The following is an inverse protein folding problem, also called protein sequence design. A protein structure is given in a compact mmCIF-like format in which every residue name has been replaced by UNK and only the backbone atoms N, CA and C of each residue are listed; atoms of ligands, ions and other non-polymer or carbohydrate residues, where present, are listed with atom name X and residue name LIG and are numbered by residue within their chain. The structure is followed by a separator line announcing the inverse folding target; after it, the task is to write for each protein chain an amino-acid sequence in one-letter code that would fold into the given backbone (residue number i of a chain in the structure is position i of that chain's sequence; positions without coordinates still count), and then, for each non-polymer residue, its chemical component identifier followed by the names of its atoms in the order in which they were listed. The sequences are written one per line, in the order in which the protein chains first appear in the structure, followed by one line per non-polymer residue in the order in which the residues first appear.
data_IF_445446005908
#
_entry.id   IF_445446005908
#
_cell.length_a   1.000
_cell.length_b   1.000
_cell.length_c   1.000
_cell.angle_alpha   90.00
_cell.angle_beta   90.00
_cell.angle_gamma   90.00
#
_symmetry.space_group_name_H-M   'P 1'
#
loop_
_entity.id
_entity.type
_entity.pdbx_description
1 polymer ?
#
# COMPACT_ATOMS: atom_id res chain seq x y z
N UNK A 1 35.37 -18.67 -9.47
CA UNK A 1 33.81 -19.68 -9.70
C UNK A 1 33.26 -20.55 -8.71
N UNK A 2 32.28 -19.70 -8.31
CA UNK A 2 31.09 -20.17 -7.25
C UNK A 2 30.31 -21.20 -7.68
N UNK A 3 30.00 -22.54 -7.42
CA UNK A 3 28.89 -23.39 -7.36
C UNK A 3 27.45 -22.71 -6.64
N UNK A 4 26.46 -22.60 -7.46
CA UNK A 4 25.56 -22.96 -6.92
C UNK A 4 24.57 -23.89 -6.72
N UNK A 5 25.20 -24.53 -5.08
CA UNK A 5 24.68 -26.02 -4.88
C UNK A 5 23.02 -25.46 -3.81
N UNK A 6 22.36 -26.43 -4.44
CA UNK A 6 20.59 -26.45 -3.86
C UNK A 6 20.60 -26.89 -2.28
N UNK A 7 20.03 -26.37 -1.40
CA UNK A 7 20.20 -26.64 0.07
C UNK A 7 20.20 -27.77 0.41
N UNK A 8 20.98 -28.22 0.77
CA UNK A 8 21.21 -30.07 1.98
C UNK A 8 22.05 -30.30 2.21
N UNK A 9 23.27 -29.96 0.81
CA UNK A 9 24.50 -30.89 1.11
C UNK A 9 25.48 -29.53 2.25
N UNK A 10 26.03 -30.43 3.50
CA UNK A 10 27.19 -29.85 4.03
C UNK A 10 29.00 -29.09 3.38
N UNK A 11 28.42 -28.34 3.25
CA UNK A 11 29.68 -27.45 3.03
C UNK A 11 30.95 -27.37 4.05
N UNK A 12 31.90 -26.94 3.91
CA UNK A 12 32.91 -27.36 4.91
C UNK A 12 32.57 -26.05 5.71
N UNK A 13 33.17 -25.60 6.36
CA UNK A 13 33.20 -24.58 7.73
C UNK A 13 33.62 -22.83 7.43
N UNK A 14 34.44 -23.57 6.29
CA UNK A 14 35.26 -22.25 5.56
C UNK A 14 34.60 -21.85 4.26
N UNK A 15 33.90 -22.32 3.74
CA UNK A 15 33.02 -21.83 2.15
C UNK A 15 32.07 -20.72 2.51
N UNK A 16 32.04 -19.80 1.37
CA UNK A 16 31.42 -19.30 1.12
C UNK A 16 30.24 -19.56 0.29
N UNK A 17 28.97 -19.18 1.04
CA UNK A 17 27.48 -19.71 0.32
C UNK A 17 27.14 -18.27 -0.48
N UNK A 18 26.89 -19.28 -1.68
CA UNK A 18 26.21 -18.07 -2.80
C UNK A 18 24.77 -18.42 -2.86
N UNK A 19 23.48 -17.78 -2.56
CA UNK A 19 21.94 -17.94 -3.12
C UNK A 19 21.37 -16.85 -4.04
N UNK A 20 20.86 -17.36 -4.74
CA UNK A 20 19.48 -17.02 -4.96
C UNK A 20 18.64 -17.61 -4.57
N UNK A 21 17.68 -16.10 -4.23
CA UNK A 21 16.40 -16.27 -3.71
C UNK A 21 15.31 -15.15 -4.03
N UNK A 22 14.18 -16.28 -4.30
CA UNK A 22 13.25 -15.48 -4.40
C UNK A 22 12.38 -15.32 -3.39
N UNK A 23 10.92 -14.40 -3.36
CA UNK A 23 10.43 -13.64 -2.55
C UNK A 23 9.28 -15.11 -1.78
N UNK A 24 9.46 -16.46 -2.37
CA UNK A 24 8.64 -17.57 -2.02
C UNK A 24 9.33 -18.31 -1.15
N UNK A 25 11.12 -18.04 -1.18
CA UNK A 25 12.24 -19.01 -0.92
C UNK A 25 13.16 -18.19 0.34
N UNK A 26 12.16 -17.15 0.92
CA UNK A 26 12.66 -16.59 2.23
C UNK A 26 11.83 -17.17 3.58
N UNK A 27 11.85 -18.05 3.88
CA UNK A 27 11.07 -18.69 4.75
C UNK A 27 11.92 -19.20 6.05
N UNK A 28 11.62 -19.50 7.34
CA UNK A 28 12.49 -19.43 8.25
C UNK A 28 13.73 -20.71 8.45
N UNK A 29 12.89 -21.96 7.51
CA UNK A 29 13.39 -23.15 7.31
C UNK A 29 14.34 -22.81 6.64
N UNK A 30 14.18 -22.55 5.27
CA UNK A 30 15.40 -21.57 4.29
C UNK A 30 16.89 -21.15 4.87
N UNK A 31 16.31 -20.13 5.35
CA UNK A 31 17.07 -18.83 5.72
C UNK A 31 18.39 -20.13 7.22
N UNK A 32 17.61 -20.67 7.99
CA UNK A 32 18.36 -21.84 8.78
C UNK A 32 19.14 -22.63 7.81
N UNK A 33 18.74 -23.58 7.12
CA UNK A 33 19.81 -24.55 6.02
C UNK A 33 20.93 -23.57 5.09
N UNK A 34 20.75 -22.00 5.06
CA UNK A 34 21.86 -21.60 4.17
C UNK A 34 22.48 -21.11 5.36
N UNK A 35 22.01 -20.66 6.98
CA UNK A 35 22.95 -20.32 7.65
C UNK A 35 24.07 -21.62 8.18
N UNK A 36 23.61 -22.92 7.75
CA UNK A 36 24.64 -23.84 8.48
C UNK A 36 25.17 -24.34 7.49
N UNK A 37 25.31 -24.16 5.96
CA UNK A 37 25.70 -24.15 4.85
C UNK A 37 27.12 -23.52 4.39
N UNK A 38 27.36 -22.72 5.35
CA UNK A 38 28.65 -22.04 5.34
C UNK A 38 29.13 -20.93 6.22
N UNK A 39 30.00 -20.94 6.35
CA UNK A 39 30.76 -19.45 7.39
C UNK A 39 30.48 -17.82 7.03
N UNK A 40 30.33 -17.97 5.46
CA UNK A 40 30.02 -16.81 4.94
C UNK A 40 28.83 -16.91 3.78
N UNK A 41 27.73 -16.30 3.96
CA UNK A 41 26.34 -16.11 3.00
C UNK A 41 26.22 -15.12 2.12
N UNK A 42 26.01 -14.83 1.10
CA UNK A 42 25.55 -13.86 0.06
C UNK A 42 24.44 -14.51 -0.76
N UNK A 43 23.54 -13.11 -0.48
CA UNK A 43 21.97 -13.58 -0.85
C UNK A 43 22.12 -12.54 -1.99
N UNK A 44 21.50 -12.80 -3.26
CA UNK A 44 20.93 -12.47 -4.39
C UNK A 44 20.14 -12.94 -4.60
N UNK A 45 19.26 -11.20 -4.88
CA UNK A 45 17.74 -11.29 -5.37
C UNK A 45 17.89 -10.29 -6.55
N UNK A 46 17.07 -10.77 -7.28
CA UNK A 46 16.62 -10.30 -8.47
C UNK A 46 15.39 -8.62 -7.80
N UNK A 47 15.02 -8.35 -6.53
CA UNK A 47 14.55 -7.34 -5.80
C UNK A 47 15.71 -6.51 -5.39
N UNK A 48 15.35 -5.60 -5.09
CA UNK A 48 15.99 -4.19 -4.96
C UNK A 48 16.51 -4.88 -3.19
N UNK A 49 17.82 -4.10 -2.74
CA UNK A 49 18.76 -5.00 -1.99
C UNK A 49 17.80 -4.10 -0.16
N UNK A 50 17.10 -3.10 -1.18
CA UNK A 50 15.99 -2.75 0.63
C UNK A 50 14.70 -3.56 0.41
N UNK A 51 14.58 -4.06 -0.46
CA UNK A 51 12.99 -4.96 -0.40
C UNK A 51 13.54 -6.01 0.20
N UNK A 52 14.52 -6.48 -0.10
CA UNK A 52 14.93 -7.97 0.58
C UNK A 52 15.38 -8.05 1.88
N UNK A 53 16.22 -6.93 2.73
CA UNK A 53 16.52 -6.57 3.66
C UNK A 53 15.26 -6.54 4.38
N UNK A 54 13.90 -5.68 3.85
CA UNK A 54 13.16 -5.23 4.91
C UNK A 54 12.88 -7.14 5.07
N UNK A 55 12.51 -7.51 3.62
CA UNK A 55 11.68 -8.71 3.96
C UNK A 55 12.28 -9.95 5.03
N UNK A 56 13.67 -10.03 5.21
CA UNK A 56 14.24 -10.88 5.78
C UNK A 56 14.04 -10.23 7.40
N UNK A 57 14.01 -8.90 7.39
CA UNK A 57 13.70 -8.62 8.80
C UNK A 57 12.64 -8.56 9.26
N UNK A 58 11.67 -9.24 8.78
CA UNK A 58 10.18 -9.28 8.88
C UNK A 58 9.55 -11.27 9.76
N UNK A 59 11.28 -11.99 9.11
CA UNK A 59 11.04 -12.84 9.44
C UNK A 59 11.48 -13.73 10.88
N UNK A 60 10.64 -13.97 11.93
CA UNK A 60 10.95 -14.24 12.80
C UNK A 60 12.89 -14.87 13.40
N UNK A 61 13.10 -15.77 12.06
CA UNK A 61 14.17 -16.65 12.44
C UNK A 61 15.47 -15.66 12.02
N UNK A 62 15.26 -14.14 11.35
CA UNK A 62 16.76 -13.66 10.47
C UNK A 62 17.46 -13.37 11.92
N UNK A 63 16.96 -12.41 13.48
CA UNK A 63 17.97 -12.40 14.43
C UNK A 63 18.45 -13.50 14.55
N UNK A 64 18.05 -14.79 14.75
CA UNK A 64 18.84 -16.21 14.88
C UNK A 64 20.09 -16.89 13.97
N UNK A 65 19.54 -16.35 12.34
CA UNK A 65 20.00 -16.53 11.79
C UNK A 65 21.20 -15.93 11.21
N UNK A 66 21.33 -14.32 11.91
CA UNK A 66 22.08 -13.65 11.71
C UNK A 66 23.18 -13.80 12.93
N UNK A 67 22.75 -13.42 14.28
CA UNK A 67 23.61 -14.37 15.08
C UNK A 67 24.58 -15.88 14.95
N UNK A 68 24.23 -16.07 14.40
CA UNK A 68 24.56 -17.85 13.77
C UNK A 68 26.20 -17.35 12.20
N UNK A 69 25.05 -16.54 11.65
CA UNK A 69 26.23 -15.55 10.49
C UNK A 69 27.69 -15.00 11.56
N UNK A 70 27.15 -14.30 12.38
CA UNK A 70 28.15 -13.61 13.31
C UNK A 70 29.45 -14.42 14.15
N UNK A 71 29.01 -15.18 14.67
CA UNK A 71 29.65 -16.40 15.49
C UNK A 71 30.62 -17.01 14.38
N UNK A 72 30.49 -16.92 13.34
CA UNK A 72 31.10 -18.17 12.04
C UNK A 72 32.12 -17.12 11.09
N UNK A 73 30.92 -16.02 11.02
CA UNK A 73 32.05 -15.21 10.15
C UNK A 73 32.89 -13.63 10.12
N UNK A 74 32.56 -13.54 11.44
CA UNK A 74 32.94 -11.88 11.35
C UNK A 74 32.05 -11.13 10.63
N UNK A 75 32.72 -9.99 10.41
CA UNK A 75 32.29 -8.35 9.56
C UNK A 75 32.09 -9.22 8.60
N UNK A 76 30.52 -8.93 7.74
CA UNK A 76 29.68 -9.37 6.65
C UNK A 76 29.06 -8.01 6.07
N UNK A 77 29.01 -7.68 5.02
CA UNK A 77 27.83 -7.02 4.10
C UNK A 77 26.51 -6.91 4.85
N UNK A 78 26.56 -7.97 5.14
CA UNK A 78 25.04 -8.38 5.89
C UNK A 78 25.62 -8.52 7.59
N UNK A 79 26.77 -7.74 8.21
CA UNK A 79 26.21 -7.27 9.51
C UNK A 79 26.04 -6.08 9.33
N UNK A 80 26.08 -5.25 8.62
CA UNK A 80 26.19 -3.84 8.30
C UNK A 80 24.85 -3.31 8.35
N UNK A 81 24.19 -4.43 7.12
CA UNK A 81 22.88 -4.55 6.91
C UNK A 81 21.60 -4.77 8.52
N UNK A 82 22.63 -5.68 9.00
CA UNK A 82 21.60 -6.20 10.04
C UNK A 82 21.66 -5.25 11.30
N UNK A 83 23.11 -4.13 11.71
CA UNK A 83 23.11 -3.47 12.59
C UNK A 83 21.90 -2.25 12.27
N UNK A 84 22.10 -1.83 11.09
CA UNK A 84 21.17 -0.81 10.64
C UNK A 84 19.43 -0.96 10.80
N UNK A 85 19.28 -2.69 10.68
CA UNK A 85 18.29 -3.00 11.22
C UNK A 85 18.07 -3.42 12.67
N UNK A 86 18.86 -3.64 13.40
CA UNK A 86 19.05 -4.03 14.63
C UNK A 86 18.50 -2.52 15.57
N UNK A 87 18.67 -1.37 14.78
CA UNK A 87 18.61 -0.25 15.42
C UNK A 87 16.69 0.23 15.45
N UNK A 88 16.45 -0.71 14.91
CA UNK A 88 14.99 -0.82 14.66
C UNK A 88 14.11 -1.57 14.80
N UNK A 89 14.78 -3.33 15.05
CA UNK A 89 13.72 -4.21 15.94
C UNK A 89 13.20 -3.58 17.18
N UNK A 90 11.97 -3.92 16.68
CA UNK A 90 10.77 -3.91 18.04
C UNK A 90 10.69 -5.39 18.67
N UNK A 91 10.40 -4.81 20.04
CA UNK A 91 10.21 -6.13 21.12
C UNK A 91 9.24 -7.06 20.78
N UNK A 92 9.51 -8.50 20.82
CA UNK A 92 8.37 -9.86 20.11
C UNK A 92 7.14 -9.14 20.70
N UNK A 93 6.63 -8.56 21.38
CA UNK A 93 5.66 -7.80 21.92
C UNK A 93 5.04 -6.73 20.44
N UNK A 94 5.93 -5.66 20.86
CA UNK A 94 5.57 -4.97 19.51
C UNK A 94 5.72 -5.47 18.05
N UNK A 95 6.00 -6.28 17.71
CA UNK A 95 6.04 -7.51 16.64
C UNK A 95 5.13 -7.77 16.44
N UNK A 96 4.53 -8.44 17.30
CA UNK A 96 3.06 -9.09 17.47
C UNK A 96 1.85 -8.60 17.51
N UNK A 97 2.22 -6.89 17.66
CA UNK A 97 0.82 -5.78 17.65
C UNK A 97 1.08 -5.30 15.89
N UNK A 98 2.40 -4.81 15.39
CA UNK A 98 2.57 -4.51 14.52
C UNK A 98 2.07 -5.52 13.18
N UNK A 99 1.86 -7.01 13.38
CA UNK A 99 1.66 -8.11 12.56
C UNK A 99 -0.36 -7.94 12.72
N UNK A 100 -0.69 -7.94 13.82
CA UNK A 100 -1.97 -8.02 14.12
C UNK A 100 -2.82 -6.34 13.60
N UNK A 101 -2.10 -5.36 13.52
CA UNK A 101 -3.37 -4.16 13.00
C UNK A 101 -3.68 -4.51 12.06
N UNK A 102 -2.61 -4.91 11.14
CA UNK A 102 -3.17 -4.92 9.55
C UNK A 102 -4.04 -6.50 9.33
N UNK A 103 -4.37 -7.37 10.25
CA UNK A 103 -5.17 -7.95 10.24
C UNK A 103 -6.57 -7.32 10.69
N UNK A 104 -6.30 -6.88 11.55
CA UNK A 104 -7.77 -6.03 12.59
C UNK A 104 -8.56 -5.25 11.27
N UNK A 105 -7.25 -4.26 10.88
CA UNK A 105 -8.15 -2.96 9.89
C UNK A 105 -8.38 -3.93 8.19
N UNK A 106 -8.15 -4.96 8.08
CA UNK A 106 -8.49 -5.40 7.19
C UNK A 106 -10.44 -5.69 6.96
N UNK A 107 -10.71 -5.84 8.27
CA UNK A 107 -12.15 -6.28 8.53
C UNK A 107 -12.48 -4.40 8.45
N UNK A 108 -12.13 -3.83 9.73
CA UNK A 108 -12.45 -2.84 9.93
C UNK A 108 -11.33 -2.12 10.87
N UNK A 109 -11.07 -0.42 10.38
CA UNK A 109 -9.71 0.45 10.68
C UNK A 109 -10.03 0.67 12.06
N UNK A 110 -11.09 0.47 12.48
CA UNK A 110 -11.10 0.40 14.31
C UNK A 110 -11.25 -0.80 14.97
N UNK A 111 -10.52 -1.22 16.21
CA UNK A 111 -11.05 -2.25 17.03
C UNK A 111 -10.75 -1.94 18.33
N UNK A 112 -11.05 -3.18 18.91
CA UNK A 112 -10.86 -2.89 20.38
C UNK A 112 -9.69 -3.31 21.04
N UNK A 113 -9.59 -2.91 21.83
CA UNK A 113 -7.89 -3.35 22.97
C UNK A 113 -7.94 -4.64 23.21
N UNK A 114 -9.26 -5.51 24.04
CA UNK A 114 -9.29 -7.21 23.63
C UNK A 114 -9.47 -7.49 22.23
N UNK A 115 -9.31 -7.03 21.42
CA UNK A 115 -9.41 -7.57 20.07
C UNK A 115 -7.69 -7.41 19.56
N UNK A 116 -7.25 -5.97 19.66
CA UNK A 116 -5.45 -6.06 19.43
C UNK A 116 -5.19 -7.20 20.40
N UNK A 117 -5.65 -7.70 21.42
CA UNK A 117 -4.71 -8.30 22.14
C UNK A 117 -4.72 -9.63 22.22
N UNK A 118 -5.80 -10.13 21.25
CA UNK A 118 -6.22 -11.57 21.23
C UNK A 118 -5.59 -11.98 20.04
N UNK A 119 -5.62 -10.57 19.00
CA UNK A 119 -5.00 -11.18 17.58
C UNK A 119 -3.59 -10.84 17.97
N UNK A 120 -3.07 -10.34 18.27
CA UNK A 120 -1.48 -10.13 18.73
C UNK A 120 -1.05 -11.26 19.68
N UNK A 121 -1.67 -11.75 20.64
CA UNK A 121 -1.15 -13.17 21.03
C UNK A 121 -1.12 -14.05 20.10
N UNK A 122 -2.34 -14.01 18.93
CA UNK A 122 -1.84 -15.03 17.77
C UNK A 122 -0.38 -14.69 16.81
N UNK A 123 -0.36 -13.23 16.44
CA UNK A 123 0.32 -13.44 16.05
C UNK A 123 2.05 -13.32 16.25
N UNK A 124 1.66 -13.22 17.77
CA UNK A 124 2.94 -13.56 18.35
C UNK A 124 3.05 -15.20 18.69
N UNK A 125 2.31 -15.66 18.11
CA UNK A 125 2.73 -17.40 17.99
C UNK A 125 2.75 -17.73 19.53
N UNK A 126 1.84 -17.52 20.41
CA UNK A 126 1.76 -18.08 21.95
C UNK A 126 2.85 -17.81 22.76
N UNK A 127 4.31 -17.34 21.98
CA UNK A 127 5.65 -17.49 22.80
C UNK A 127 5.40 -16.21 23.50
N UNK A 128 4.59 -14.96 23.26
CA UNK A 128 4.92 -13.99 23.59
C UNK A 128 3.92 -13.35 24.79
N UNK A 129 4.33 -12.95 26.42
CA UNK A 129 3.36 -12.93 27.55
C UNK A 129 2.38 -12.23 26.76
N UNK A 130 1.11 -12.41 27.65
CA UNK A 130 0.02 -11.43 27.41
C UNK A 130 0.27 -10.30 27.94
N UNK A 131 0.58 -10.28 29.08
CA UNK A 131 1.31 -8.68 30.03
C UNK A 131 2.10 -8.00 29.54
N UNK A 132 3.30 -8.65 28.65
CA UNK A 132 3.96 -7.79 27.72
C UNK A 132 3.80 -7.11 26.38
N UNK A 133 2.64 -8.13 25.83
CA UNK A 133 1.79 -7.34 25.16
C UNK A 133 0.53 -6.25 25.58
N UNK A 134 0.34 -6.35 26.42
CA UNK A 134 -0.78 -5.21 26.83
C UNK A 134 -0.11 -4.58 27.42
N UNK A 135 0.87 -4.45 28.11
CA UNK A 135 1.66 -3.35 28.53
C UNK A 135 2.22 -2.20 27.42
N UNK A 136 2.81 -3.37 26.29
CA UNK A 136 3.18 -2.45 25.23
C UNK A 136 1.92 -1.57 24.22
N UNK A 137 0.57 -2.38 24.67
CA UNK A 137 -0.76 -2.02 24.12
C UNK A 137 -0.64 -0.13 24.76
N UNK A 138 -0.58 -0.22 26.00
CA UNK A 138 -0.78 1.07 26.90
C UNK A 138 0.62 2.37 26.66
N UNK A 139 1.52 1.03 26.36
CA UNK A 139 2.48 2.52 26.35
C UNK A 139 2.76 2.82 24.49
N UNK A 140 2.13 2.34 23.82
CA UNK A 140 2.00 2.85 22.33
C UNK A 140 0.44 3.95 22.48
N UNK A 141 -0.46 3.43 23.44
CA UNK A 141 -1.41 4.63 23.60
C UNK A 141 -0.91 5.91 24.10
N UNK A 142 0.02 5.78 25.05
CA UNK A 142 0.64 6.87 25.54
C UNK A 142 1.26 7.60 24.76
N UNK A 143 2.11 6.74 23.83
CA UNK A 143 2.66 7.51 22.48
C UNK A 143 2.47 8.19 21.96
N UNK A 144 0.71 8.12 21.41
CA UNK A 144 0.30 8.00 20.38
C UNK A 144 0.29 7.42 19.24
N UNK A 145 0.69 6.00 19.06
CA UNK A 145 1.13 5.18 18.14
C UNK A 145 -0.28 5.01 17.86
N UNK A 146 -0.90 4.51 18.89
CA UNK A 146 -2.61 4.11 18.73
C UNK A 146 -3.38 5.30 19.42
N UNK A 147 -4.46 5.37 18.70
CA UNK A 147 -5.32 6.68 19.38
C UNK A 147 -6.42 6.22 19.85
N UNK A 148 -7.24 6.75 20.69
CA UNK A 148 -8.41 5.95 21.35
C UNK A 148 -9.63 6.73 20.75
N UNK A 149 -10.52 5.92 19.19
CA UNK A 149 -11.25 6.99 19.43
C UNK A 149 -12.71 6.70 20.28
N UNK A 150 -13.45 7.92 20.54
CA UNK A 150 -14.48 8.26 21.06
C UNK A 150 -15.84 7.60 20.11
N UNK A 151 -16.98 6.66 21.27
CA UNK A 151 -17.83 6.43 21.14
C UNK A 151 -19.17 7.19 21.11
N UNK A 152 -19.54 7.47 19.94
CA UNK A 152 -20.43 8.31 20.52
C UNK A 152 -21.78 7.43 21.40
N UNK A 153 -21.91 7.83 22.41
CA UNK A 153 -22.94 7.47 23.22
C UNK A 153 -22.33 6.11 23.83
N UNK A 154 -21.81 6.47 24.81
CA UNK A 154 -21.68 6.58 26.63
C UNK A 154 -21.90 4.86 27.20
N UNK A 155 -21.71 3.91 26.21
CA UNK A 155 -21.97 2.39 26.44
C UNK A 155 -21.19 1.83 25.42
N UNK A 156 -20.12 1.69 25.61
CA UNK A 156 -19.13 0.91 24.53
C UNK A 156 -17.48 1.02 25.04
N UNK A 157 -16.52 -0.05 24.78
CA UNK A 157 -15.67 0.14 24.65
C UNK A 157 -14.63 0.89 23.96
N UNK A 158 -13.84 1.57 24.15
CA UNK A 158 -13.05 2.39 23.91
C UNK A 158 -12.39 1.97 22.29
N UNK A 159 -12.50 2.18 21.47
CA UNK A 159 -12.18 1.62 19.84
C UNK A 159 -10.68 2.21 20.00
N UNK A 160 -10.13 1.44 19.22
CA UNK A 160 -8.63 2.33 19.04
C UNK A 160 -8.29 2.16 16.96
N UNK A 161 -7.91 2.97 17.19
CA UNK A 161 -6.98 3.41 15.46
C UNK A 161 -5.76 3.25 15.74
N UNK A 162 -4.73 3.05 14.53
CA UNK A 162 -3.63 2.94 14.50
C UNK A 162 -3.04 4.98 14.05
N UNK A 163 -1.95 5.41 14.71
CA UNK A 163 -1.55 6.72 14.34
C UNK A 163 -1.49 6.96 12.92
N UNK A 164 -0.88 5.81 12.03
CA UNK A 164 -0.75 5.46 10.95
C UNK A 164 -2.25 5.56 9.61
N UNK A 165 -2.86 4.80 10.07
CA UNK A 165 -4.13 4.74 9.39
C UNK A 165 -5.15 6.52 9.57
N UNK A 166 -5.07 6.41 10.91
CA UNK A 166 -5.63 7.84 10.91
C UNK A 166 -4.91 9.55 10.61
N UNK A 167 -3.66 9.11 10.48
CA UNK A 167 -3.43 9.95 9.99
C UNK A 167 -3.39 9.69 7.90
N UNK A 168 -3.43 8.71 7.33
CA UNK A 168 -3.87 8.62 6.22
C UNK A 168 -5.38 8.93 6.01
N UNK A 169 -5.91 8.47 6.86
CA UNK A 169 -7.24 9.23 5.79
C UNK A 169 -7.27 10.52 6.57
N UNK A 170 -6.82 11.35 7.45
CA UNK A 170 -7.42 12.62 7.66
C UNK A 170 -6.32 13.34 6.46
N UNK A 171 -5.22 12.77 5.75
CA UNK A 171 -4.50 13.65 4.75
C UNK A 171 -5.40 13.20 3.33
N UNK A 172 -6.26 11.92 3.14
CA UNK A 172 -7.13 12.18 2.09
C UNK A 172 -8.01 13.10 2.33
N UNK A 173 -9.15 13.20 3.50
CA UNK A 173 -10.25 14.19 3.86
C UNK A 173 -9.53 15.65 3.56
N UNK A 174 -8.38 15.83 3.86
CA UNK A 174 -8.05 17.13 3.92
C UNK A 174 -7.40 16.76 2.27
N UNK A 175 -7.07 16.28 1.26
CA UNK A 175 -6.85 16.92 -0.18
C UNK A 175 -8.26 16.72 -1.17
N UNK A 176 -9.16 15.67 -0.63
CA UNK A 176 -10.29 15.99 -1.53
C UNK A 176 -11.17 17.25 -0.89
N UNK A 177 -11.08 17.87 0.62
CA UNK A 177 -11.55 19.01 0.84
C UNK A 177 -11.19 20.61 0.34
N UNK A 178 -9.16 20.47 -0.09
CA UNK A 178 -8.88 21.41 -0.40
C UNK A 178 -9.00 21.06 -2.17
N UNK A 179 -9.06 20.05 -2.49
CA UNK A 179 -9.62 19.85 -4.22
C UNK A 179 -10.86 20.49 -4.56
N UNK A 180 -11.83 20.63 -3.77
CA UNK A 180 -12.81 21.27 -4.46
C UNK A 180 -12.57 22.44 -4.63
N UNK A 181 -13.44 22.51 -5.90
CA UNK A 181 -13.63 23.62 -7.20
C UNK A 181 -12.10 24.17 -7.56
N UNK A 182 -11.03 23.17 -7.31
CA UNK A 182 -9.53 23.83 -7.48
C UNK A 182 -8.96 23.61 -8.76
N UNK A 183 -9.68 22.76 -9.87
CA UNK A 183 -8.96 22.95 -11.08
C UNK A 183 -10.59 23.66 -12.18
N UNK A 184 -9.07 23.72 -13.53
CA UNK A 184 -10.64 24.07 -14.33
C UNK A 184 -11.34 22.40 -14.85
N UNK A 185 -12.57 22.29 -15.17
CA UNK A 185 -13.40 21.10 -15.94
C UNK A 185 -12.50 20.68 -17.07
N UNK A 186 -12.42 19.39 -17.82
CA UNK A 186 -11.75 18.93 -18.65
C UNK A 186 -12.81 19.11 -20.24
N UNK A 187 -13.45 19.39 -19.81
CA UNK A 187 -14.44 19.86 -21.04
C UNK A 187 -15.69 20.57 -20.39
N UNK A 188 -15.72 21.71 -20.64
CA UNK A 188 -17.30 22.43 -20.29
C UNK A 188 -18.97 21.62 -20.25
N UNK A 189 -18.76 21.13 -21.68
CA UNK A 189 -19.81 20.20 -21.55
C UNK A 189 -19.61 19.03 -22.51
N UNK A 190 -19.90 17.74 -22.00
CA UNK A 190 -19.85 16.28 -22.58
C UNK A 190 -21.09 16.58 -23.73
N UNK A 191 -20.62 15.85 -25.17
CA UNK A 191 -21.31 16.20 -26.76
C UNK A 191 -22.62 15.09 -25.83
N UNK A 192 -23.39 15.15 -26.15
CA UNK A 192 -25.05 13.87 -26.03
C UNK A 192 -23.96 12.97 -27.38
N UNK A 193 -23.88 13.13 -27.77
CA UNK A 193 -23.41 12.54 -29.10
C UNK A 193 -22.66 10.99 -28.72
N UNK A 194 -21.48 10.83 -27.91
CA UNK A 194 -20.63 10.33 -27.26
C UNK A 194 -21.08 9.56 -25.72
N UNK A 195 -22.54 9.83 -25.68
CA UNK A 195 -23.38 9.41 -24.40
C UNK A 195 -24.52 8.41 -24.87
N UNK A 196 -25.01 8.07 -26.09
CA UNK A 196 -25.88 6.93 -26.75
C UNK A 196 -26.05 6.18 -25.77
N UNK A 197 -25.04 5.72 -26.18
CA UNK A 197 -25.15 3.89 -25.54
C UNK A 197 -24.74 3.49 -24.34
N UNK A 198 -24.76 4.81 -23.33
CA UNK A 198 -24.51 4.85 -21.47
C UNK A 198 -25.35 4.73 -21.24
N UNK A 199 -25.89 3.86 -20.17
CA UNK A 199 -26.66 3.75 -19.17
C UNK A 199 -26.93 5.29 -18.57
N UNK A 200 -27.93 5.81 -17.78
CA UNK A 200 -28.38 7.17 -17.40
C UNK A 200 -27.06 7.37 -16.16
N UNK A 201 -26.82 5.82 -15.04
CA UNK A 201 -25.55 5.88 -14.38
C UNK A 201 -24.03 6.36 -14.92
N UNK A 202 -23.63 5.50 -16.22
CA UNK A 202 -22.42 5.76 -16.61
C UNK A 202 -22.36 7.49 -17.42
N UNK A 203 -23.63 7.91 -17.85
CA UNK A 203 -23.39 9.14 -18.49
C UNK A 203 -23.24 9.92 -17.20
N UNK A 204 -24.15 10.25 -16.10
CA UNK A 204 -24.12 10.76 -14.98
C UNK A 204 -22.39 10.67 -14.59
N UNK A 205 -21.98 9.79 -14.15
CA UNK A 205 -20.09 9.39 -13.97
C UNK A 205 -19.45 9.97 -15.25
N UNK A 206 -19.34 9.66 -16.22
CA UNK A 206 -18.66 10.36 -17.44
C UNK A 206 -18.97 11.63 -17.19
N UNK A 207 -19.56 12.20 -17.35
CA UNK A 207 -20.39 14.29 -16.66
C UNK A 207 -19.23 14.51 -16.46
N UNK A 208 -19.62 14.09 -14.67
CA UNK A 208 -18.62 13.92 -13.39
C UNK A 208 -17.19 13.68 -13.56
N UNK A 209 -16.95 13.19 -14.25
CA UNK A 209 -15.54 13.14 -14.50
C UNK A 209 -14.80 14.06 -15.49
N UNK A 210 -15.57 14.80 -16.45
CA UNK A 210 -14.58 15.66 -17.81
C UNK A 210 -14.95 17.07 -17.30
N UNK A 211 -16.22 17.05 -16.51
CA UNK A 211 -17.46 18.28 -16.03
C UNK A 211 -16.91 18.76 -14.74
N UNK A 212 -16.08 18.19 -13.77
CA UNK A 212 -16.10 18.65 -12.66
C UNK A 212 -14.94 19.65 -12.52
N UNK A 213 -14.90 20.09 -11.59
CA UNK A 213 -13.74 21.24 -10.95
C UNK A 213 -13.73 21.16 -10.04
N UNK A 214 -13.64 19.49 -9.55
CA UNK A 214 -13.04 19.31 -8.41
C UNK A 214 -11.44 18.25 -8.45
N UNK A 215 -10.70 18.38 -7.87
CA UNK A 215 -9.52 17.71 -8.06
C UNK A 215 -9.57 16.14 -7.77
N UNK A 216 -10.14 15.82 -6.97
CA UNK A 216 -10.76 14.34 -6.79
C UNK A 216 -12.35 14.30 -6.68
N UNK A 217 -12.76 13.27 -7.48
CA UNK A 217 -14.21 13.21 -7.10
C UNK A 217 -14.31 11.38 -7.30
N UNK A 218 -15.40 11.17 -6.89
CA UNK A 218 -15.54 9.29 -6.66
C UNK A 218 -16.58 9.31 -7.39
N UNK A 219 -16.59 8.04 -8.38
CA UNK A 219 -17.84 7.43 -8.76
C UNK A 219 -17.79 5.65 -8.18
N UNK A 220 -19.49 6.42 -8.40
CA UNK A 220 -19.97 4.58 -7.62
C UNK A 220 -20.21 3.70 -8.76
N UNK A 221 -19.24 2.98 -9.27
CA UNK A 221 -19.48 1.42 -9.87
C UNK A 221 -19.67 0.30 -9.44
N UNK A 222 -20.69 -0.64 -9.88
CA UNK A 222 -20.69 -1.53 -9.75
C UNK A 222 -19.81 -2.93 -10.36
N UNK A 223 -19.17 -3.55 -9.42
CA UNK A 223 -18.44 -4.37 -10.11
C UNK A 223 -18.95 -5.26 -11.07
N UNK A 224 -18.24 -5.05 -12.54
CA UNK A 224 -18.78 -6.24 -13.39
C UNK A 224 -19.45 -5.29 -14.36
N UNK A 225 -20.57 -3.94 -14.52
CA UNK A 225 -21.33 -4.05 -15.44
C UNK A 225 -21.34 -2.38 -15.80
N UNK A 226 -20.01 -2.83 -17.10
CA UNK A 226 -19.85 -1.64 -17.88
C UNK A 226 -18.78 -0.56 -17.55
N UNK A 227 -17.96 -0.76 -16.59
CA UNK A 227 -16.85 -0.01 -16.52
C UNK A 227 -15.78 0.24 -17.74
N UNK A 228 -15.51 -0.31 -18.42
CA UNK A 228 -14.64 -0.76 -19.81
C UNK A 228 -15.37 0.04 -20.71
N UNK A 229 -16.48 0.00 -20.68
CA UNK A 229 -17.89 1.04 -22.10
C UNK A 229 -17.62 2.46 -21.44
N UNK A 230 -17.41 2.87 -19.79
CA UNK A 230 -17.59 4.08 -19.47
C UNK A 230 -15.89 4.76 -19.83
N UNK A 231 -15.05 4.05 -19.12
CA UNK A 231 -13.42 4.66 -19.54
C UNK A 231 -13.26 4.48 -21.26
N UNK A 232 -14.05 4.00 -22.24
CA UNK A 232 -14.19 4.26 -23.89
C UNK A 232 -14.82 5.46 -23.87
N UNK A 233 -15.62 5.74 -23.03
CA UNK A 233 -16.42 6.57 -23.32
C UNK A 233 -15.63 8.42 -22.87
N UNK A 234 -14.92 8.22 -21.77
CA UNK A 234 -14.18 9.16 -21.46
C UNK A 234 -13.00 9.60 -22.32
N UNK A 235 -12.36 8.13 -22.76
CA UNK A 235 -10.94 8.61 -23.76
C UNK A 235 -11.56 8.87 -24.89
N UNK A 236 -12.89 8.51 -25.56
CA UNK A 236 -13.17 9.30 -26.88
C UNK A 236 -13.37 10.42 -26.34
N UNK A 237 -14.48 10.71 -25.64
CA UNK A 237 -14.44 12.41 -25.26
C UNK A 237 -13.19 13.02 -24.90
N UNK A 238 -12.21 12.74 -24.31
CA UNK A 238 -10.58 12.98 -24.33
C UNK A 238 -10.11 13.62 -25.46
N UNK A 239 -10.16 12.60 -26.37
CA UNK A 239 -9.59 12.59 -27.72
C UNK A 239 -9.98 14.04 -28.62
N UNK A 240 -11.36 14.42 -28.49
CA UNK A 240 -11.96 15.20 -29.04
C UNK A 240 -11.28 16.94 -29.05
N UNK A 241 -10.24 17.10 -27.60
CA UNK A 241 -9.72 18.09 -27.15
C UNK A 241 -8.84 18.52 -28.13
N UNK A 242 -8.46 19.73 -28.17
CA UNK A 242 -7.13 19.89 -29.21
C UNK A 242 -6.00 19.26 -28.32
N UNK A 243 -5.15 18.66 -29.47
CA UNK A 243 -3.80 17.84 -28.57
C UNK A 243 -3.07 18.96 -27.59
N UNK A 244 -3.04 20.07 -27.99
CA UNK A 244 -2.47 21.32 -27.13
C UNK A 244 -3.00 21.23 -25.44
N UNK A 245 -4.25 20.94 -25.36
CA UNK A 245 -4.81 20.92 -24.18
C UNK A 245 -5.18 19.85 -23.77
N UNK A 246 -4.91 18.47 -24.44
CA UNK A 246 -5.69 17.16 -23.98
C UNK A 246 -4.75 17.04 -22.89
N UNK A 247 -5.92 16.12 -21.77
CA UNK A 247 -5.36 15.61 -20.75
C UNK A 247 -4.25 14.28 -20.96
N UNK A 248 -2.86 14.28 -19.84
CA UNK A 248 -2.93 12.94 -20.23
C UNK A 248 -3.84 12.43 -19.63
N UNK A 249 -3.62 10.71 -19.54
CA UNK A 249 -4.73 9.99 -19.12
C UNK A 249 -3.66 8.42 -18.66
N UNK A 250 -4.29 8.66 -16.82
CA UNK A 250 -3.41 7.45 -16.33
C UNK A 250 -3.87 6.65 -15.62
N UNK A 251 -4.39 4.96 -15.92
CA UNK A 251 -4.97 4.62 -15.18
C UNK A 251 -4.15 3.70 -14.44
N UNK A 252 -4.74 3.43 -12.89
CA UNK A 252 -3.93 2.92 -11.70
C UNK A 252 -5.17 2.39 -10.62
N UNK A 253 -4.88 0.88 -10.60
CA UNK A 253 -5.78 -0.48 -10.31
C UNK A 253 -4.68 -1.28 -9.35
N UNK A 254 -5.47 -1.87 -8.52
CA UNK A 254 -4.58 -2.92 -7.38
C UNK A 254 -3.88 -4.13 -7.88
N UNK A 255 -4.57 -4.51 -8.90
CA UNK A 255 -4.85 -5.87 -9.35
C UNK A 255 -4.27 -6.07 -11.45
N UNK A 256 -3.38 -6.48 -11.62
CA UNK A 256 -2.97 -6.59 -13.57
C UNK A 256 -4.12 -7.16 -14.29
N UNK A 257 -5.13 -7.70 -13.93
CA UNK A 257 -6.49 -8.26 -14.15
C UNK A 257 -7.07 -6.47 -14.53
N UNK A 258 -7.51 -5.36 -13.59
CA UNK A 258 -7.89 -4.34 -13.54
C UNK A 258 -7.46 -3.59 -14.64
N UNK A 259 -5.84 -3.57 -14.26
CA UNK A 259 -5.14 -2.97 -15.13
C UNK A 259 -5.20 -3.22 -16.89
N UNK A 260 -5.34 -5.00 -17.15
CA UNK A 260 -5.76 -5.17 -18.50
C UNK A 260 -7.22 -4.70 -18.71
N UNK A 261 -8.06 -4.73 -18.17
CA UNK A 261 -9.45 -3.98 -18.36
C UNK A 261 -9.19 -2.49 -18.62
N UNK A 262 -8.43 -1.78 -17.97
CA UNK A 262 -8.37 -0.19 -18.03
C UNK A 262 -7.81 -0.36 -19.29
N UNK A 263 -6.36 -1.02 -19.85
CA UNK A 263 -5.87 -0.87 -20.98
C UNK A 263 -6.66 -1.49 -22.23
N UNK A 264 -7.56 -2.60 -21.97
CA UNK A 264 -8.40 -2.73 -23.23
C UNK A 264 -9.31 -1.46 -23.75
N UNK A 265 -9.60 -1.18 -22.46
CA UNK A 265 -10.32 0.63 -23.07
C UNK A 265 -9.57 1.87 -23.45
N UNK A 266 -8.04 1.43 -24.26
CA UNK A 266 -7.47 2.66 -24.17
C UNK A 266 -6.97 3.44 -23.25
N UNK A 267 -6.64 2.68 -22.09
CA UNK A 267 -6.39 4.17 -20.80
C UNK A 267 -4.82 3.11 -20.75
N UNK A 268 -3.94 4.32 -21.29
CA UNK A 268 -2.32 4.09 -19.96
C UNK A 268 -2.60 3.70 -18.76
N UNK A 269 -2.31 2.51 -18.37
CA UNK A 269 -2.53 1.77 -16.87
C UNK A 269 -1.54 1.11 -16.43
N UNK A 270 -1.38 1.03 -15.36
CA UNK A 270 -0.34 0.34 -14.54
C UNK A 270 -0.75 0.59 -13.09
N UNK A 271 -0.27 -1.07 -12.39
CA UNK A 271 -0.55 -0.98 -11.02
C UNK A 271 -0.24 -0.15 -10.01
N UNK A 272 -1.01 0.51 -8.96
CA UNK A 272 -0.92 1.22 -7.71
C UNK A 272 0.36 1.30 -7.17
N UNK A 273 0.82 -0.03 -7.07
CA UNK A 273 2.05 -0.33 -6.42
C UNK A 273 2.93 -0.19 -7.38
N UNK A 274 3.55 -0.33 -8.00
CA UNK A 274 4.20 0.13 -9.22
C UNK A 274 4.57 1.78 -9.35
N UNK A 275 3.20 2.68 -9.49
CA UNK A 275 3.32 3.73 -9.44
C UNK A 275 3.88 4.33 -8.45
N UNK A 276 3.80 4.05 -7.47
CA UNK A 276 3.93 4.48 -6.05
C UNK A 276 5.58 4.23 -5.86
N UNK A 277 5.90 3.19 -6.27
CA UNK A 277 7.43 2.63 -6.22
C UNK A 277 8.36 3.55 -7.18
N UNK A 278 7.92 3.90 -8.50
CA UNK A 278 9.03 4.34 -9.46
C UNK A 278 8.79 5.99 -8.92
N UNK A 279 7.03 6.57 -8.73
CA UNK A 279 7.21 8.02 -8.48
C UNK A 279 8.22 8.30 -7.13
N UNK A 280 8.20 7.56 -5.91
CA UNK A 280 9.61 7.27 -4.86
C UNK A 280 10.78 7.34 -5.19
N UNK A 281 11.19 6.64 -6.27
CA UNK A 281 12.52 6.73 -6.81
C UNK A 281 12.62 7.96 -7.17
N UNK A 282 11.77 8.71 -8.22
CA UNK A 282 11.97 9.80 -8.49
C UNK A 282 12.14 10.96 -7.22
N UNK A 283 11.09 11.26 -6.07
CA UNK A 283 11.70 11.76 -5.27
C UNK A 283 12.82 11.31 -4.86
N UNK A 284 13.05 10.59 -4.19
CA UNK A 284 14.50 9.83 -3.95
C UNK A 284 15.60 10.63 -4.13
N UNK A 285 15.39 10.75 -5.50
CA UNK A 285 16.39 11.50 -6.65
C UNK A 285 16.48 13.07 -6.97
N UNK A 286 15.43 13.43 -6.09
CA UNK A 286 14.98 14.78 -5.69
C UNK A 286 14.63 15.46 -6.69
N UNK A 287 13.59 14.50 -7.41
CA UNK A 287 12.94 14.88 -8.90
C UNK A 287 11.45 15.52 -8.28
N UNK A 288 10.98 15.64 -8.72
CA UNK A 288 9.26 16.01 -8.31
C UNK A 288 8.67 15.85 -9.83
N UNK A 289 7.65 14.74 -9.35
CA UNK A 289 6.88 13.97 -10.81
C UNK A 289 5.95 15.56 -11.01
N UNK A 290 5.91 15.58 -12.54
CA UNK A 290 5.14 16.64 -13.22
C UNK A 290 3.54 16.02 -13.35
N UNK A 291 2.18 16.28 -12.47
CA UNK A 291 1.25 15.80 -13.16
C UNK A 291 0.59 17.03 -13.70
N UNK A 292 0.99 18.00 -14.02
CA UNK A 292 -0.41 19.08 -14.47
C UNK A 292 -0.75 18.78 -16.07
N UNK A 293 -1.81 18.82 -16.29
CA UNK A 293 -2.75 18.07 -17.02
C UNK A 293 -2.91 16.91 -17.09
N UNK A 294 -2.99 16.10 -16.22
CA UNK A 294 -2.89 14.71 -15.71
C UNK A 294 -4.29 14.29 -15.37
N UNK A 295 -5.15 13.54 -15.62
CA UNK A 295 -6.04 12.68 -15.03
C UNK A 295 -5.60 11.32 -14.54
N UNK A 296 -5.91 10.91 -13.62
CA UNK A 296 -5.63 9.45 -12.94
C UNK A 296 -7.24 8.94 -12.82
N UNK A 297 -7.05 7.41 -13.07
CA UNK A 297 -8.53 6.93 -13.43
C UNK A 297 -8.19 5.57 -11.86
N UNK A 298 -8.07 5.68 -11.26
CA UNK A 298 -7.77 4.88 -10.03
C UNK A 298 -9.46 3.67 -9.90
N UNK A 299 -9.05 2.71 -10.60
CA UNK A 299 -9.99 1.54 -10.21
C UNK A 299 -10.01 0.27 -9.79
N UNK A 300 -11.16 -0.14 -8.78
CA UNK A 300 -10.79 -0.92 -7.45
C UNK A 300 -10.26 -0.19 -6.22
N UNK A 301 -10.82 1.11 -6.27
CA UNK A 301 -9.97 2.42 -5.22
C UNK A 301 -10.62 1.13 -3.74
N UNK A 302 -11.30 0.57 -3.41
CA UNK A 302 -11.61 -0.23 -2.40
C UNK A 302 -11.14 -1.33 -2.01
N UNK A 303 -9.92 -1.99 -3.15
CA UNK A 303 -8.97 -3.05 -2.33
C UNK A 303 -7.65 -2.35 -2.61
N UNK A 304 -7.53 -0.67 -2.99
CA UNK A 304 -6.27 -0.31 -2.17
C UNK A 304 -6.14 -0.09 -1.09
N UNK A 305 -5.40 -0.43 -0.60
CA UNK A 305 -4.68 0.05 1.22
C UNK A 305 -4.73 1.83 1.95
N UNK A 306 -5.66 2.01 2.44
CA UNK A 306 -5.47 3.56 2.99
C UNK A 306 -4.24 4.11 3.07
N UNK A 307 -3.36 3.50 3.72
CA UNK A 307 -1.97 4.03 3.57
C UNK A 307 -1.45 4.38 1.89
N UNK A 308 -1.63 3.79 1.61
CA UNK A 308 -1.28 3.59 -0.54
C UNK A 308 -2.46 4.69 -1.32
N UNK A 309 -3.14 4.68 -0.93
CA UNK A 309 -4.36 5.72 -1.16
C UNK A 309 -3.88 7.29 -1.10
N UNK A 310 -3.20 7.47 0.39
CA UNK A 310 -2.68 8.73 0.88
C UNK A 310 -1.88 8.93 0.23
N UNK A 311 -0.75 7.97 0.11
CA UNK A 311 0.50 8.40 -0.72
C UNK A 311 -0.22 8.82 -2.27
N UNK A 312 -0.97 8.00 -2.89
CA UNK A 312 -0.75 8.19 -4.12
C UNK A 312 -1.59 9.89 -4.51
N UNK A 313 -2.22 9.96 -3.47
CA UNK A 313 -3.71 11.08 -3.35
C UNK A 313 -2.29 12.33 -3.41
N UNK A 314 -1.28 12.18 -2.38
CA UNK A 314 -0.41 13.31 -1.88
C UNK A 314 0.53 13.34 -3.19
N UNK A 315 0.99 12.63 -3.67
CA UNK A 315 1.60 12.26 -5.28
C UNK A 315 1.03 13.24 -6.19
N UNK A 316 -0.27 12.71 -6.48
CA UNK A 316 -1.04 13.60 -7.16
C UNK A 316 -0.90 14.90 -7.47
N UNK A 317 -1.20 15.57 -5.67
CA UNK A 317 -1.46 16.44 -5.34
C UNK A 317 -0.34 17.52 -5.81
N UNK A 318 0.80 16.92 -5.38
CA UNK A 318 2.15 17.47 -5.08
C UNK A 318 2.22 17.07 -7.09
N UNK A 319 2.52 16.82 -7.53
CA UNK A 319 2.35 16.48 -9.15
C UNK A 319 1.41 18.02 -10.06
N UNK A 320 0.44 18.13 -9.11
CA UNK A 320 -0.52 18.95 -10.33
C UNK A 320 -1.82 18.56 -10.54
N UNK A 321 -2.00 17.35 -10.25
CA UNK A 321 -2.79 16.19 -11.19
C UNK A 321 -4.11 16.28 -10.57
N UNK A 322 -5.14 15.73 -11.55
CA UNK A 322 -6.52 15.47 -10.92
C UNK A 322 -6.49 13.74 -11.03
N UNK A 323 -7.74 13.17 -10.28
CA UNK A 323 -8.11 11.64 -9.85
C UNK A 323 -9.69 11.56 -9.55
N UNK A 324 -9.91 10.63 -10.12
CA UNK A 324 -11.45 10.09 -10.03
C UNK A 324 -10.89 8.60 -9.52
N UNK A 325 -11.86 8.26 -8.48
CA UNK A 325 -11.66 7.21 -7.57
C UNK A 325 -13.02 6.05 -8.16
N UNK A 326 -13.44 5.12 -8.48
CA UNK A 326 -13.98 4.37 -8.82
C UNK A 326 -13.79 3.09 -7.88
N UNK A 327 -15.02 2.58 -7.50
CA UNK A 327 -14.93 1.46 -6.14
C UNK A 327 -16.35 1.56 -5.74
N UNK A 328 -16.49 -0.18 -5.23
CA UNK A 328 -17.94 -0.30 -4.48
C UNK A 328 -18.15 0.60 -3.07
N UNK A 329 -18.94 1.13 -3.17
CA UNK A 329 -19.39 1.48 -1.83
C UNK A 329 -19.91 0.65 -0.72
N UNK A 330 -20.36 -0.40 -0.81
CA UNK A 330 -19.98 -1.08 0.32
C UNK A 330 -18.81 -1.28 1.09
N UNK A 331 -17.52 -1.37 0.28
CA UNK A 331 -16.68 -1.62 1.32
C UNK A 331 -15.81 -0.15 1.78
N UNK A 332 -16.03 1.06 1.33
CA UNK A 332 -15.56 2.31 1.84
C UNK A 332 -16.50 2.96 2.54
N UNK A 333 -16.81 1.85 3.95
CA UNK A 333 -16.99 2.53 5.06
C UNK A 333 -16.50 3.64 5.81
N UNK A 334 -16.62 4.98 5.74
CA UNK A 334 -16.12 6.17 6.55
C UNK A 334 -16.12 5.68 7.77
N UNK A 335 -15.05 5.84 8.70
CA UNK A 335 -14.74 5.52 10.45
C UNK A 335 -15.86 7.07 10.67
N UNK A 336 -17.03 6.39 11.18
CA UNK A 336 -17.44 7.80 12.36
C UNK A 336 -16.66 8.11 13.57
N UNK A 337 -16.43 8.90 13.95
CA UNK A 337 -17.23 10.20 14.43
C UNK A 337 -17.12 11.54 13.75
N UNK A 338 -18.32 11.04 12.89
CA UNK A 338 -18.92 12.30 12.30
C UNK A 338 -19.46 12.32 10.96
N UNK A 339 -19.17 10.72 10.22
CA UNK A 339 -19.49 10.25 9.14
C UNK A 339 -19.22 11.93 7.51
N UNK A 340 -18.14 12.13 7.57
CA UNK A 340 -18.41 12.47 6.44
C UNK A 340 -18.56 12.25 4.97
N UNK A 341 -19.02 11.29 4.84
CA UNK A 341 -19.08 10.70 3.72
C UNK A 341 -20.79 9.83 3.61
N UNK A 342 -21.92 10.94 3.97
CA UNK A 342 -23.06 10.28 3.62
C UNK A 342 -23.68 11.69 2.74
#
# INVERSE_FOLDING_TARGET
HGWVESPGRSVSETATVFASVTQRELDNATLNQLAQSGSHLRLYSAQDAARTTEKLSRHTAFSVVSEQLKTRSGETDLDAAIAQQKAGLRTPAEQAIHLAIPLLESEKLTFSRPQLLATALETGGGKVPMADIDTTIQAQIRSGQLLNVPVAHGYGNDLLISRQTWDAEKSILTHVLEGKDAVAPLMDRVPASLMTDLTAGQRAATRMILESTDRFTVVQGYAGVGKTTQFRAVMSAISLLPEETRPRVIGLAPTHRAVGEMQSAGVDARTTASFLHDTQLLQRNGQTPDFSNTLFLLDESSMVGLADMAKAHSLIVAGGGRAVSSGDNDQLQPIAPGQPFR
#
